data_IF_783008175432
#
_entry.id   IF_783008175432
#
_cell.length_a   1.000
_cell.length_b   1.000
_cell.length_c   1.000
_cell.angle_alpha   90.00
_cell.angle_beta   90.00
_cell.angle_gamma   90.00
#
_symmetry.space_group_name_H-M   'P 1'
#
loop_
_entity.id
_entity.type
_entity.pdbx_description
1 polymer ?
#
# COMPACT_ATOMS: atom_id res chain seq x y z
N UNK A 1 -10.00 27.62 30.32
CA UNK A 1 -10.31 26.61 29.07
C UNK A 1 -11.81 26.76 28.61
N UNK A 2 -12.24 27.31 27.59
CA UNK A 2 -13.82 27.73 26.68
C UNK A 2 -13.86 26.74 25.86
N UNK A 3 -15.13 26.21 25.88
CA UNK A 3 -15.71 25.86 24.48
C UNK A 3 -15.56 26.53 23.39
N UNK A 4 -14.95 26.49 21.99
CA UNK A 4 -15.19 27.27 21.14
C UNK A 4 -16.36 27.47 20.48
N UNK A 5 -17.36 28.57 20.51
CA UNK A 5 -18.32 28.89 19.55
C UNK A 5 -19.15 27.80 18.97
N UNK A 6 -18.32 26.95 17.80
CA UNK A 6 -19.03 25.91 17.14
C UNK A 6 -19.23 24.66 17.70
N UNK A 7 -18.70 23.99 18.92
CA UNK A 7 -18.48 23.37 19.93
C UNK A 7 -20.20 23.20 20.94
N UNK A 8 -20.25 25.11 20.93
CA UNK A 8 -21.38 25.41 21.86
C UNK A 8 -22.70 25.22 21.06
N UNK A 9 -22.38 25.20 20.02
CA UNK A 9 -24.00 24.98 18.83
C UNK A 9 -23.93 23.58 18.42
N UNK A 10 -22.91 23.28 18.63
CA UNK A 10 -22.84 21.81 17.95
C UNK A 10 -23.97 20.78 19.11
N UNK A 11 -23.73 21.46 20.65
CA UNK A 11 -23.73 20.75 21.66
C UNK A 11 -25.38 21.23 21.58
N UNK A 12 -25.54 21.93 21.78
CA UNK A 12 -27.29 22.93 22.05
C UNK A 12 -27.86 21.58 20.72
N UNK A 13 -27.60 21.92 19.50
CA UNK A 13 -28.20 21.23 18.74
C UNK A 13 -28.49 19.97 19.24
N UNK A 14 -27.64 18.96 19.49
CA UNK A 14 -27.11 17.71 19.60
C UNK A 14 -28.80 17.34 21.07
N UNK A 15 -28.79 17.97 22.04
CA UNK A 15 -29.32 18.00 23.31
C UNK A 15 -31.25 18.36 22.68
N UNK A 16 -31.29 19.55 22.14
CA UNK A 16 -32.37 19.77 20.84
C UNK A 16 -33.00 18.41 20.43
N UNK A 17 -32.32 17.75 19.53
CA UNK A 17 -32.43 16.41 19.10
C UNK A 17 -32.67 15.47 19.98
N UNK A 18 -32.63 15.71 21.25
CA UNK A 18 -33.41 14.49 22.13
C UNK A 18 -31.97 13.76 22.89
N UNK A 19 -31.01 14.07 21.94
CA UNK A 19 -29.33 13.27 23.23
C UNK A 19 -29.40 13.70 24.84
N UNK A 20 -29.46 12.85 25.55
CA UNK A 20 -29.69 13.14 26.82
C UNK A 20 -28.05 13.20 27.79
N UNK A 21 -27.12 12.75 26.92
CA UNK A 21 -25.73 12.71 27.43
C UNK A 21 -24.73 13.11 27.35
N UNK A 22 -23.99 13.76 28.29
CA UNK A 22 -22.43 14.38 28.20
C UNK A 22 -21.26 13.78 27.56
N UNK A 23 -21.61 12.45 27.90
CA UNK A 23 -20.29 11.61 27.76
C UNK A 23 -19.99 11.64 26.06
N UNK A 24 -18.75 11.30 25.81
CA UNK A 24 -18.33 10.84 24.28
C UNK A 24 -19.40 9.52 23.45
N UNK A 25 -19.88 9.51 22.82
CA UNK A 25 -20.59 8.85 22.47
C UNK A 25 -19.38 7.71 21.60
N UNK A 26 -19.39 6.31 21.50
CA UNK A 26 -18.77 5.60 21.28
C UNK A 26 -18.26 5.95 19.13
N UNK A 27 -17.25 5.74 19.24
CA UNK A 27 -16.62 6.38 18.01
C UNK A 27 -16.18 5.32 17.01
N UNK A 28 -16.80 4.80 16.04
CA UNK A 28 -16.06 3.96 15.52
C UNK A 28 -14.43 3.96 15.23
N UNK A 29 -13.75 2.81 15.88
CA UNK A 29 -12.36 2.91 15.50
C UNK A 29 -12.17 2.34 14.65
N UNK A 30 -11.14 2.29 13.93
CA UNK A 30 -10.27 1.87 13.32
C UNK A 30 -10.22 0.33 13.14
N UNK A 31 -10.99 -0.30 12.79
CA UNK A 31 -10.64 -2.31 12.81
C UNK A 31 -9.54 -2.61 13.09
N UNK A 32 -8.83 -3.71 13.99
CA UNK A 32 -7.45 -4.28 13.95
C UNK A 32 -7.46 -5.09 12.82
N UNK A 33 -7.07 -5.00 11.82
CA UNK A 33 -7.06 -6.06 10.48
C UNK A 33 -5.78 -7.10 10.82
N UNK A 34 -4.81 -6.31 11.77
CA UNK A 34 -3.34 -6.95 11.69
C UNK A 34 -3.59 -8.70 11.87
N UNK A 35 -3.17 -9.65 11.13
CA UNK A 35 -3.19 -11.08 11.25
C UNK A 35 -1.61 -11.27 11.69
N UNK A 36 -2.03 -12.64 12.63
CA UNK A 36 -0.49 -13.00 12.87
C UNK A 36 0.04 -14.42 11.83
N UNK A 37 1.08 -15.14 11.89
CA UNK A 37 1.50 -15.99 11.12
C UNK A 37 0.30 -17.49 11.25
N UNK A 38 -0.14 -17.62 12.78
CA UNK A 38 -1.08 -17.97 12.57
C UNK A 38 -2.25 -18.86 11.86
N UNK A 39 -2.61 -17.56 12.06
CA UNK A 39 -3.85 -16.79 11.51
C UNK A 39 -4.14 -17.07 10.17
N UNK A 40 -2.87 -16.71 9.27
CA UNK A 40 -1.96 -16.64 7.51
C UNK A 40 -2.03 -18.34 7.22
N UNK A 41 -1.49 -18.79 8.46
CA UNK A 41 -1.34 -20.61 8.38
C UNK A 41 -2.62 -21.67 8.19
N UNK A 42 -3.57 -20.95 8.79
CA UNK A 42 -4.62 -22.15 8.92
C UNK A 42 -5.64 -21.04 7.72
N UNK A 43 -5.60 -19.62 7.43
CA UNK A 43 -6.65 -19.24 6.26
C UNK A 43 -6.17 -19.60 4.93
N UNK A 44 -4.77 -19.80 4.77
CA UNK A 44 -4.40 -19.97 3.42
C UNK A 44 -3.83 -21.41 3.71
N UNK A 45 -4.11 -22.44 4.46
CA UNK A 45 -3.92 -24.07 4.28
C UNK A 45 -2.34 -24.40 4.34
N UNK A 46 -1.45 -23.09 4.88
CA UNK A 46 0.19 -23.84 4.52
C UNK A 46 0.75 -23.92 5.90
N UNK A 47 1.79 -24.47 5.44
CA UNK A 47 2.86 -24.96 7.06
C UNK A 47 3.04 -23.19 8.04
N UNK A 48 3.48 -23.30 8.85
CA UNK A 48 3.66 -22.12 9.67
C UNK A 48 4.99 -22.06 9.44
N UNK A 49 6.16 -22.62 8.87
CA UNK A 49 6.97 -22.86 8.57
C UNK A 49 7.08 -21.85 6.97
N UNK A 50 6.59 -22.18 6.09
CA UNK A 50 6.07 -21.29 4.92
C UNK A 50 5.95 -20.05 5.14
N UNK A 51 4.93 -19.70 5.98
CA UNK A 51 4.80 -18.34 6.51
C UNK A 51 5.44 -17.69 6.82
N UNK A 52 6.37 -18.08 7.68
CA UNK A 52 7.55 -17.56 8.19
C UNK A 52 8.76 -17.30 6.75
N UNK A 53 9.03 -18.49 6.40
CA UNK A 53 10.35 -18.39 5.13
C UNK A 53 9.65 -17.26 4.05
N UNK A 54 8.34 -17.12 3.60
CA UNK A 54 7.37 -16.19 2.47
C UNK A 54 7.92 -15.12 3.23
N UNK A 55 7.97 -14.55 4.87
CA UNK A 55 7.84 -12.86 5.12
C UNK A 55 9.46 -13.04 5.36
N UNK A 56 10.31 -13.87 5.88
CA UNK A 56 12.01 -13.49 6.63
C UNK A 56 12.37 -13.41 4.70
N UNK A 57 12.45 -14.58 4.26
CA UNK A 57 13.33 -15.04 3.86
C UNK A 57 12.79 -14.14 1.85
N UNK A 58 11.77 -14.51 1.52
CA UNK A 58 11.08 -14.15 -0.11
C UNK A 58 10.83 -12.38 0.22
N UNK A 59 10.30 -12.37 1.10
CA UNK A 59 9.89 -10.85 1.04
C UNK A 59 11.14 -9.64 2.12
N UNK A 60 11.92 -10.30 2.54
CA UNK A 60 13.12 -9.71 3.49
C UNK A 60 12.35 -8.87 4.89
N UNK A 61 11.34 -8.81 4.89
CA UNK A 61 10.60 -8.03 6.09
C UNK A 61 10.46 -8.95 7.30
N UNK A 62 10.78 -8.78 8.57
CA UNK A 62 10.29 -8.68 9.88
C UNK A 62 8.55 -8.95 10.16
N UNK A 63 8.18 -8.07 9.33
CA UNK A 63 6.63 -7.84 9.64
C UNK A 63 6.14 -7.18 8.21
N UNK A 64 5.05 -7.29 8.13
CA UNK A 64 4.49 -6.33 6.49
C UNK A 64 3.29 -5.94 7.24
N UNK A 65 3.30 -4.59 6.73
CA UNK A 65 2.73 -3.48 7.30
C UNK A 65 1.56 -3.02 5.55
N UNK A 66 0.96 -3.33 5.28
CA UNK A 66 0.47 -2.76 3.90
C UNK A 66 -0.79 -1.96 4.67
N UNK A 67 -0.69 -1.00 3.73
CA UNK A 67 -1.48 0.14 3.10
C UNK A 67 -2.69 0.22 2.16
N UNK A 68 -3.70 -0.36 2.46
CA UNK A 68 -5.05 -0.54 1.84
C UNK A 68 -5.46 0.77 0.60
N UNK A 69 -4.64 0.84 -0.65
CA UNK A 69 -4.64 1.82 -1.53
C UNK A 69 -6.28 1.37 -2.43
N UNK A 70 -7.44 2.74 -2.00
CA UNK A 70 -8.71 2.09 -2.74
C UNK A 70 -8.69 2.25 -4.31
N UNK A 71 -8.29 1.37 -4.70
CA UNK A 71 -8.80 1.75 -6.12
C UNK A 71 -10.32 1.67 -6.61
N UNK A 72 -10.62 2.15 -7.20
CA UNK A 72 -11.90 2.39 -7.71
C UNK A 72 -12.50 1.45 -8.55
N UNK A 73 -13.11 0.60 -8.11
CA UNK A 73 -13.53 -0.64 -8.94
C UNK A 73 -14.22 -0.12 -10.48
N UNK A 74 -13.39 0.06 -11.38
CA UNK A 74 -14.22 0.23 -12.66
C UNK A 74 -12.86 1.19 -13.93
N UNK A 75 -11.57 1.29 -13.44
CA UNK A 75 -10.51 1.64 -14.37
C UNK A 75 -9.59 0.68 -15.03
N UNK A 76 -10.37 -0.01 -15.58
CA UNK A 76 -9.60 -1.56 -16.13
C UNK A 76 -8.54 -1.83 -16.95
N UNK A 77 -9.27 -0.67 -18.44
CA UNK A 77 -8.21 -0.98 -19.48
C UNK A 77 -6.95 -0.62 -19.61
N UNK A 78 -6.56 0.44 -19.04
CA UNK A 78 -5.43 1.25 -19.53
C UNK A 78 -4.07 1.78 -18.71
N UNK A 79 -4.18 1.41 -17.51
CA UNK A 79 -2.91 0.97 -16.49
C UNK A 79 -2.22 -0.19 -16.21
N UNK A 80 -2.27 -1.70 -17.36
CA UNK A 80 -1.72 -2.66 -17.22
C UNK A 80 -0.33 -2.57 -17.66
N UNK A 81 0.09 -1.45 -18.48
CA UNK A 81 1.24 -1.33 -18.88
C UNK A 81 2.23 -1.05 -17.55
N UNK A 82 1.95 -0.38 -17.02
CA UNK A 82 2.69 0.25 -15.88
C UNK A 82 3.37 -0.32 -14.69
N UNK A 83 2.27 -1.87 -14.11
CA UNK A 83 2.31 -2.12 -13.85
C UNK A 83 3.37 -3.22 -14.00
N UNK A 84 3.40 -3.63 -15.24
CA UNK A 84 4.11 -4.92 -15.91
C UNK A 84 5.93 -4.07 -15.71
N UNK A 85 5.87 -2.77 -15.72
CA UNK A 85 7.80 -1.76 -15.91
C UNK A 85 7.94 -2.48 -14.39
N UNK A 86 7.51 -2.31 -13.55
CA UNK A 86 7.65 -2.63 -12.18
C UNK A 86 8.28 -4.01 -11.59
N UNK A 87 7.47 -4.64 -12.32
CA UNK A 87 7.65 -6.61 -12.17
C UNK A 87 9.46 -6.58 -12.79
N UNK A 88 9.69 -5.94 -13.68
CA UNK A 88 10.93 -6.09 -14.25
C UNK A 88 12.21 -5.19 -13.78
N UNK A 89 12.00 -4.66 -12.78
CA UNK A 89 12.76 -3.98 -11.92
C UNK A 89 13.18 -4.92 -10.39
N UNK A 90 12.04 -5.76 -10.01
CA UNK A 90 12.29 -6.78 -9.19
C UNK A 90 13.11 -7.95 -9.39
N UNK A 91 13.52 -8.65 -10.95
CA UNK A 91 14.12 -9.49 -11.15
C UNK A 91 15.58 -8.88 -11.74
N UNK A 92 15.95 -7.52 -11.69
CA UNK A 92 17.36 -7.24 -11.86
C UNK A 92 18.39 -7.61 -10.60
N UNK A 93 18.99 -9.00 -11.39
CA UNK A 93 20.39 -9.23 -10.19
C UNK A 93 21.26 -7.74 -9.48
N UNK A 94 21.18 -7.42 -8.56
CA UNK A 94 22.66 -6.42 -8.02
C UNK A 94 24.10 -6.91 -9.10
N UNK A 95 24.34 -5.81 -9.68
CA UNK A 95 26.00 -6.07 -10.57
C UNK A 95 26.20 -5.83 -11.57
N UNK A 96 25.23 -5.84 -12.79
CA UNK A 96 25.89 -5.26 -14.26
C UNK A 96 26.08 -4.12 -14.27
N UNK A 97 26.77 -3.20 -14.26
CA UNK A 97 27.23 -2.14 -15.22
C UNK A 97 27.10 -2.15 -16.76
N UNK A 98 26.32 -1.48 -17.10
CA UNK A 98 26.22 -1.18 -18.72
C UNK A 98 28.12 -0.99 -19.32
N UNK A 99 28.32 -2.13 -19.84
CA UNK A 99 29.20 -1.57 -21.04
C UNK A 99 28.82 -0.35 -21.52
N UNK A 100 29.29 0.59 -22.30
CA UNK A 100 29.07 1.28 -23.39
C UNK A 100 29.84 1.51 -24.44
N UNK A 101 28.96 0.79 -25.38
CA UNK A 101 29.72 0.94 -26.56
C UNK A 101 29.94 -0.20 -27.60
N UNK A 102 28.94 -0.51 -28.75
CA UNK A 102 29.54 0.12 -30.01
C UNK A 102 28.87 0.92 -31.46
N UNK A 103 28.09 1.66 -31.25
CA UNK A 103 27.72 2.08 -32.56
C UNK A 103 28.47 2.35 -33.94
N UNK A 104 28.83 1.29 -34.27
CA UNK A 104 29.11 1.08 -35.77
C UNK A 104 28.17 1.74 -36.58
N UNK A 105 28.76 3.00 -37.44
CA UNK A 105 27.94 3.13 -38.25
C UNK A 105 28.88 4.31 -39.37
N UNK A 106 29.83 3.59 -40.41
CA UNK A 106 30.51 4.67 -41.06
C UNK A 106 29.60 5.20 -42.07
N UNK A 107 29.60 6.46 -41.92
CA UNK A 107 28.98 7.36 -42.99
C UNK A 107 29.54 7.40 -44.03
N UNK A 108 28.98 7.70 -45.28
CA UNK A 108 29.12 7.75 -46.03
C UNK A 108 29.42 9.27 -46.38
N UNK A 109 30.68 9.38 -47.14
CA UNK A 109 30.67 10.92 -47.26
C UNK A 109 30.95 11.13 -48.65
N UNK A 110 30.08 11.27 -49.63
CA UNK A 110 29.75 11.75 -51.06
C UNK A 110 30.44 13.09 -50.83
N UNK A 111 31.73 13.91 -51.48
CA UNK A 111 31.61 15.43 -52.37
C UNK A 111 33.21 15.56 -51.82
N UNK A 112 33.57 15.61 -52.75
CA UNK A 112 34.97 16.28 -53.15
C UNK A 112 35.96 16.47 -52.67
#
# INVERSE_FOLDING_TARGET
ETLSWARVKFWCSQFTTGRERVENQPHARRPRTSKTEEKIAEELCISYGSVQNIIKSDSGFTKIAARWVLFPRGLFPELLPQSATNLGRFHALPGQKPDHNPLRNGGMNLCL
#
